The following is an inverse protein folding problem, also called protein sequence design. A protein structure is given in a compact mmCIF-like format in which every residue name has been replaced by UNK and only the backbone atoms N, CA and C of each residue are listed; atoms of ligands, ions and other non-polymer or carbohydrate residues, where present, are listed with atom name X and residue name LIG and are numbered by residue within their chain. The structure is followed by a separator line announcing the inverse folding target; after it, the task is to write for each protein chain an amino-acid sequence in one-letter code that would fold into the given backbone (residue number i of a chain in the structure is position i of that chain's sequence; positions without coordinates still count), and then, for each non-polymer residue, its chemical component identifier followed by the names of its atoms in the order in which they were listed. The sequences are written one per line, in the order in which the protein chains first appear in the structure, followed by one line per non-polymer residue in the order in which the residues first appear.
data_IF_637101308004
#
_entry.id   IF_637101308004
#
_cell.length_a   1.000
_cell.length_b   1.000
_cell.length_c   1.000
_cell.angle_alpha   90.00
_cell.angle_beta   90.00
_cell.angle_gamma   90.00
#
_symmetry.space_group_name_H-M   'P 1'
#
loop_
_entity.id
_entity.type
_entity.pdbx_description
1 polymer ?
#
# COMPACT_ATOMS: atom_id res chain seq x y z
N UNK A 1 1.91 -18.97 26.92
CA UNK A 1 2.53 -18.56 26.15
C UNK A 1 1.99 -17.19 25.25
N UNK A 2 0.54 -17.62 24.83
CA UNK A 2 -0.38 -16.59 24.02
C UNK A 2 -0.77 -15.58 24.52
N UNK A 3 -1.13 -16.02 25.97
CA UNK A 3 -1.39 -14.35 26.50
C UNK A 3 0.03 -13.23 26.65
N UNK A 4 1.09 -13.65 26.85
CA UNK A 4 1.96 -12.94 27.04
C UNK A 4 2.66 -12.25 25.60
N UNK A 5 2.49 -13.31 24.43
CA UNK A 5 2.25 -12.48 23.09
C UNK A 5 0.98 -11.45 22.80
N UNK A 6 -0.27 -11.82 23.24
CA UNK A 6 -1.33 -10.84 23.41
C UNK A 6 -1.01 -9.57 24.03
N UNK A 7 -0.35 -9.78 25.22
CA UNK A 7 -0.49 -8.31 26.01
C UNK A 7 1.24 -7.77 25.37
N UNK A 8 1.70 -8.65 24.87
CA UNK A 8 2.93 -7.47 24.24
C UNK A 8 2.46 -6.77 22.71
N UNK A 9 1.51 -7.67 22.17
CA UNK A 9 0.75 -6.95 20.72
C UNK A 9 0.26 -5.69 21.30
N UNK A 10 -0.77 -5.88 22.36
CA UNK A 10 -1.12 -4.63 22.90
C UNK A 10 -1.01 -3.60 23.14
N UNK A 11 0.44 -3.97 23.98
CA UNK A 11 1.72 -2.72 24.40
C UNK A 11 2.04 -2.20 23.19
N UNK A 12 2.60 -2.93 22.19
CA UNK A 12 3.36 -2.34 21.16
C UNK A 12 2.05 -1.66 20.47
N UNK A 13 0.72 -1.94 20.03
CA UNK A 13 -0.09 -1.15 19.69
C UNK A 13 -0.24 -0.05 20.19
N UNK A 14 -0.69 -0.28 21.59
CA UNK A 14 -0.56 1.17 22.08
C UNK A 14 0.65 2.13 22.33
N UNK A 15 1.72 1.68 23.10
CA UNK A 15 2.61 2.69 22.41
C UNK A 15 2.97 2.98 20.94
N UNK A 16 2.69 2.65 20.35
CA UNK A 16 3.00 2.99 18.67
C UNK A 16 2.03 3.92 18.01
N UNK A 17 0.45 3.98 19.00
CA UNK A 17 -0.27 4.54 18.97
C UNK A 17 -0.12 6.49 19.68
N UNK A 18 0.16 6.04 21.06
CA UNK A 18 0.58 7.05 21.37
C UNK A 18 1.54 7.35 21.25
N UNK A 19 2.95 7.11 20.41
CA UNK A 19 4.18 7.92 20.06
C UNK A 19 3.66 8.60 18.91
N UNK A 20 2.40 7.92 17.96
CA UNK A 20 1.97 9.00 16.79
C UNK A 20 1.52 10.27 16.82
N UNK A 21 0.60 10.08 18.13
CA UNK A 21 -0.24 11.53 18.36
C UNK A 21 0.90 12.52 19.45
N UNK A 22 1.59 12.08 19.91
CA UNK A 22 2.80 13.42 20.40
C UNK A 22 3.91 13.84 19.20
N UNK A 23 4.05 13.07 18.10
CA UNK A 23 4.77 14.08 16.99
C UNK A 23 3.60 14.90 15.91
N UNK A 24 2.76 15.34 16.70
CA UNK A 24 1.63 15.81 15.47
C UNK A 24 2.31 17.20 15.45
N UNK A 25 2.43 18.32 13.79
CA UNK A 25 2.51 19.53 13.90
C UNK A 25 1.25 20.31 13.10
N UNK A 26 1.18 21.50 13.19
CA UNK A 26 0.44 22.07 12.23
C UNK A 26 0.83 22.58 11.08
N UNK A 27 -0.07 22.23 9.80
CA UNK A 27 0.41 22.80 8.62
C UNK A 27 -0.68 24.21 8.29
N UNK A 28 -0.75 25.51 7.59
CA UNK A 28 -1.27 26.16 6.98
C UNK A 28 -1.51 25.74 5.43
N UNK A 29 -2.51 25.66 5.34
CA UNK A 29 -3.18 25.21 3.99
C UNK A 29 -4.78 26.28 3.49
N UNK A 30 -4.85 26.45 2.42
CA UNK A 30 -5.92 27.74 1.82
C UNK A 30 -6.85 26.57 1.80
N UNK A 31 -8.11 27.18 1.68
CA UNK A 31 -9.77 26.67 1.79
C UNK A 31 -9.92 25.94 0.40
N UNK A 32 -9.28 26.40 -0.74
CA UNK A 32 -9.04 25.52 -1.77
C UNK A 32 -8.34 24.09 -1.29
N UNK A 33 -7.18 24.40 -1.08
CA UNK A 33 -6.93 22.86 -0.67
C UNK A 33 -7.49 22.00 0.40
N UNK A 34 -8.12 22.96 1.11
CA UNK A 34 -8.94 22.16 2.65
C UNK A 34 -9.90 21.47 2.00
N UNK A 35 -10.96 21.47 1.21
CA UNK A 35 -11.92 21.69 0.50
C UNK A 35 -11.74 20.03 -0.50
N UNK A 36 -10.65 20.61 -1.02
CA UNK A 36 -9.65 19.04 -2.02
C UNK A 36 -9.85 18.16 -1.14
N UNK A 37 -8.99 18.33 0.16
CA UNK A 37 -9.14 17.16 1.07
C UNK A 37 -10.22 16.33 1.53
N UNK A 38 -11.53 17.38 1.45
CA UNK A 38 -12.88 16.72 1.81
C UNK A 38 -13.35 15.82 1.10
N UNK A 39 -13.20 16.47 -0.19
CA UNK A 39 -13.38 15.42 -1.39
C UNK A 39 -12.75 14.27 -1.77
N UNK A 40 -11.52 14.14 -1.38
CA UNK A 40 -10.26 13.10 -0.75
C UNK A 40 -10.49 12.28 -0.04
N UNK A 41 -11.53 12.40 0.79
CA UNK A 41 -11.98 11.34 1.94
C UNK A 41 -12.60 10.46 1.56
N UNK A 42 -12.01 8.93 1.91
CA UNK A 42 -12.72 7.12 1.61
C UNK A 42 -14.00 8.07 2.55
N UNK A 43 -14.66 7.96 4.09
CA UNK A 43 -15.13 7.99 4.59
C UNK A 43 -15.42 9.13 5.57
N UNK A 44 -16.40 9.60 6.20
CA UNK A 44 -17.00 10.80 6.34
C UNK A 44 -16.38 11.26 7.62
N UNK A 45 -15.56 10.56 8.14
CA UNK A 45 -14.71 10.44 9.81
C UNK A 45 -13.21 10.62 9.51
N UNK A 46 -12.96 9.89 8.27
CA UNK A 46 -11.83 10.35 8.26
C UNK A 46 -10.90 11.30 8.09
N UNK A 47 -9.59 11.67 9.35
CA UNK A 47 -9.16 12.43 9.36
C UNK A 47 -7.79 13.83 8.12
N UNK A 48 -7.78 14.71 7.94
CA UNK A 48 -6.67 14.84 7.03
C UNK A 48 -5.66 14.24 6.99
N UNK A 49 -5.09 14.02 8.18
CA UNK A 49 -3.90 13.35 8.59
C UNK A 49 -3.84 12.28 7.90
N UNK A 50 -4.91 10.99 7.71
CA UNK A 50 -4.99 10.18 7.38
C UNK A 50 -5.09 10.16 5.55
N UNK A 51 -5.64 11.23 5.66
CA UNK A 51 -5.89 11.30 3.88
C UNK A 51 -4.15 12.08 3.65
N UNK A 52 -3.79 13.03 4.01
CA UNK A 52 -2.58 13.69 3.57
C UNK A 52 -1.13 11.97 3.89
N UNK A 53 -1.45 10.98 4.96
CA UNK A 53 -0.61 10.07 4.66
C UNK A 53 -0.84 9.04 3.88
N UNK A 54 -1.99 8.86 3.40
CA UNK A 54 -1.94 8.33 2.31
C UNK A 54 -1.72 8.53 1.06
N UNK A 55 -2.13 9.97 0.34
CA UNK A 55 -1.20 10.91 -0.82
C UNK A 55 0.07 10.78 -0.66
N UNK A 56 0.98 11.46 0.35
CA UNK A 56 2.42 10.91 0.81
C UNK A 56 2.78 9.85 0.30
N UNK A 57 2.13 8.49 1.12
CA UNK A 57 2.40 7.23 0.39
C UNK A 57 2.13 6.93 -0.85
N UNK A 58 1.30 7.43 -1.67
CA UNK A 58 1.10 7.32 -3.14
C UNK A 58 2.17 8.38 -3.69
N UNK A 59 2.58 9.39 -3.64
CA UNK A 59 3.88 10.17 -4.19
C UNK A 59 5.40 9.71 -3.66
N UNK A 60 5.79 8.91 -2.57
CA UNK A 60 6.45 8.30 -2.36
C UNK A 60 6.88 6.71 -2.40
N UNK A 61 7.61 6.59 -3.35
CA UNK A 61 6.96 4.79 -4.09
C UNK A 61 8.81 4.53 -2.99
N UNK A 62 8.13 3.84 -1.52
CA UNK A 62 9.17 3.80 -0.65
C UNK A 62 9.89 1.94 -1.42
N UNK A 63 9.90 2.09 -1.89
CA UNK A 63 10.00 0.20 -2.49
C UNK A 63 9.69 0.29 -3.94
N UNK A 64 9.94 1.74 -5.12
CA UNK A 64 10.73 1.65 -6.34
C UNK A 64 10.62 -0.27 -7.16
N UNK A 65 9.92 -0.70 -8.25
CA UNK A 65 10.65 -1.57 -8.81
C UNK A 65 12.40 -1.24 -9.46
N UNK A 66 13.04 -2.23 -9.20
CA UNK A 66 14.09 -1.96 -10.22
C UNK A 66 13.67 -1.88 -11.40
N UNK A 67 14.84 -1.45 -12.72
CA UNK A 67 14.10 -1.03 -14.04
C UNK A 67 14.67 -2.53 -14.34
N UNK A 68 15.48 -3.59 -14.14
CA UNK A 68 15.28 -4.99 -14.48
C UNK A 68 13.74 -6.03 -14.04
N UNK A 69 13.02 -5.09 -12.73
CA UNK A 69 12.35 -6.17 -12.87
C UNK A 69 10.83 -4.93 -13.80
N UNK A 70 10.87 -3.70 -14.12
CA UNK A 70 10.03 -2.81 -14.94
C UNK A 70 10.29 -3.97 -16.45
N UNK A 71 11.15 -3.42 -16.72
CA UNK A 71 11.69 -4.45 -18.01
C UNK A 71 11.02 -5.83 -18.37
N UNK A 72 10.99 -6.61 -17.87
CA UNK A 72 10.65 -8.17 -17.28
C UNK A 72 8.71 -8.27 -17.35
N UNK A 73 8.64 -6.79 -16.65
CA UNK A 73 6.87 -6.42 -16.50
C UNK A 73 6.39 -6.19 -17.88
N UNK A 74 7.10 -5.22 -18.81
CA UNK A 74 6.96 -5.06 -20.19
C UNK A 74 6.89 -6.03 -21.18
N UNK A 75 8.17 -7.10 -20.90
CA UNK A 75 8.26 -8.28 -21.84
C UNK A 75 7.22 -9.26 -21.23
N UNK A 76 6.54 -9.09 -20.39
CA UNK A 76 5.45 -10.24 -19.57
C UNK A 76 4.13 -9.91 -20.37
N UNK A 77 4.04 -8.34 -20.61
CA UNK A 77 2.89 -7.51 -21.25
C UNK A 77 3.09 -7.54 -22.54
N UNK A 78 3.80 -8.13 -23.35
CA UNK A 78 4.55 -7.67 -24.64
C UNK A 78 3.52 -9.17 -25.26
N UNK A 79 4.50 -10.51 -24.40
CA UNK A 79 3.78 -11.69 -24.54
C UNK A 79 2.77 -11.83 -24.45
N UNK A 80 1.57 -11.82 -23.52
CA UNK A 80 0.51 -11.38 -23.20
C UNK A 80 -0.26 -10.60 -24.04
N UNK A 81 0.38 -9.80 -25.02
CA UNK A 81 -0.91 -9.33 -26.57
C UNK A 81 -0.80 -9.99 -27.39
N UNK A 82 0.60 -10.68 -27.79
CA UNK A 82 1.03 -11.67 -28.74
C UNK A 82 0.39 -12.86 -28.70
N UNK A 83 -0.13 -13.43 -27.87
CA UNK A 83 -0.90 -14.31 -27.08
C UNK A 83 -0.45 -15.95 -26.68
N UNK A 84 1.46 -15.33 -26.05
CA UNK A 84 2.06 -16.00 -25.53
C UNK A 84 2.32 -15.80 -24.08
N UNK A 85 1.33 -17.23 -23.69
CA UNK A 85 0.97 -17.74 -22.80
C UNK A 85 1.08 -18.94 -22.20
N UNK A 86 0.80 -19.89 -21.18
CA UNK A 86 -0.37 -20.91 -21.34
C UNK A 86 -0.70 -20.19 -19.83
N UNK A 87 -2.08 -21.40 -20.08
CA UNK A 87 -3.25 -21.57 -19.25
C UNK A 87 -2.41 -22.35 -18.31
N UNK A 88 -3.17 -22.23 -16.82
CA UNK A 88 -2.59 -23.52 -15.63
C UNK A 88 -3.18 -24.57 -16.24
N UNK A 89 -4.22 -25.03 -17.26
CA UNK A 89 -4.11 -26.49 -17.76
C UNK A 89 -2.74 -27.05 -18.14
N UNK A 90 -2.68 -25.98 -19.34
CA UNK A 90 -0.92 -26.47 -19.91
C UNK A 90 -0.03 -26.39 -19.03
N UNK A 91 0.40 -25.47 -18.17
CA UNK A 91 1.30 -25.39 -17.35
C UNK A 91 1.57 -27.27 -16.69
N UNK A 92 -0.01 -27.62 -15.79
CA UNK A 92 -0.05 -28.41 -14.71
C UNK A 92 0.31 -29.79 -15.84
N UNK A 93 -0.27 -29.66 -17.34
CA UNK A 93 -0.22 -30.85 -17.92
C UNK A 93 1.47 -31.02 -18.10
N UNK A 94 2.14 -29.81 -18.55
CA UNK A 94 3.73 -30.03 -18.91
C UNK A 94 4.75 -30.23 -17.51
N UNK A 95 4.40 -29.76 -16.79
CA UNK A 95 5.18 -29.76 -15.26
C UNK A 95 4.72 -31.49 -14.52
N UNK A 96 3.86 -32.31 -14.91
CA UNK A 96 3.11 -33.76 -14.46
C UNK A 96 2.36 -33.21 -12.99
N UNK A 97 1.84 -32.00 -12.52
CA UNK A 97 1.38 -31.78 -11.55
C UNK A 97 -0.04 -32.60 -11.43
N UNK A 98 -0.48 -33.30 -11.39
CA UNK A 98 -1.86 -33.79 -10.87
C UNK A 98 -2.39 -33.62 -10.22
#
# INVERSE_FOLDING_TARGET
MILAHLVRFLITFNLYSILKYMTTTTIKVDSEVKNNLDNLKLFPRESYNEVLSRLVGMAYDEEPLSEDTLKRVEEALHDLKEGKYYTQEEIEAELELR
#
